data_IF_704834681332
#
_entry.id   IF_704834681332
#
_cell.length_a   1.000
_cell.length_b   1.000
_cell.length_c   1.000
_cell.angle_alpha   90.00
_cell.angle_beta   90.00
_cell.angle_gamma   90.00
#
_symmetry.space_group_name_H-M   'P 1'
#
loop_
_entity.id
_entity.type
_entity.pdbx_description
1 polymer ?
#
# COMPACT_ATOMS: atom_id res chain seq x y z
N UNK A 1 -15.10 -8.42 -6.76
CA UNK A 1 -13.97 -9.27 -6.68
C UNK A 1 -12.80 -8.54 -6.34
N UNK A 2 -12.59 -7.58 -6.72
CA UNK A 2 -11.07 -6.78 -6.40
C UNK A 2 -11.52 -5.89 -4.96
N UNK A 3 -12.94 -5.21 -4.62
CA UNK A 3 -12.89 -5.17 -3.17
C UNK A 3 -12.86 -5.57 -2.20
N UNK A 4 -13.29 -6.79 -2.28
CA UNK A 4 -13.25 -7.67 -1.31
C UNK A 4 -12.05 -8.69 -1.15
N UNK A 5 -10.97 -8.42 -1.74
CA UNK A 5 -9.33 -8.76 -1.84
C UNK A 5 -8.72 -7.60 -0.84
N UNK A 6 -9.08 -6.77 -1.63
CA UNK A 6 -8.49 -5.55 -0.36
C UNK A 6 -9.21 -5.40 0.62
N UNK A 7 -10.57 -5.13 0.78
CA UNK A 7 -10.96 -5.52 2.57
C UNK A 7 -10.28 -6.51 3.03
N UNK A 8 -10.43 -8.06 2.69
CA UNK A 8 -9.21 -8.81 3.07
C UNK A 8 -7.76 -8.50 3.52
N UNK A 9 -6.99 -7.57 3.00
CA UNK A 9 -5.80 -7.36 3.67
C UNK A 9 -5.78 -5.94 3.75
N UNK A 10 -6.61 -5.22 3.74
CA UNK A 10 -7.01 -4.10 4.84
C UNK A 10 -7.10 -4.88 6.36
N UNK A 11 -7.64 -5.85 6.40
CA UNK A 11 -7.98 -6.71 7.60
C UNK A 11 -6.86 -7.59 8.25
N UNK A 12 -6.22 -7.69 7.58
CA UNK A 12 -4.89 -8.53 7.78
C UNK A 12 -3.96 -7.56 8.04
N UNK A 13 -3.60 -6.01 7.83
CA UNK A 13 -3.03 -5.06 8.26
C UNK A 13 -3.37 -4.50 9.05
N UNK A 14 -4.53 -3.84 9.90
CA UNK A 14 -5.38 -3.50 10.71
C UNK A 14 -5.41 -4.42 11.95
N UNK A 15 -5.37 -5.68 11.88
CA UNK A 15 -5.00 -6.32 13.05
C UNK A 15 -3.98 -6.88 13.77
N UNK A 16 -2.67 -6.49 12.36
CA UNK A 16 -1.05 -6.66 13.08
C UNK A 16 -0.93 -7.77 13.16
N UNK A 17 -1.98 -8.70 12.49
CA UNK A 17 -1.62 -10.01 11.82
C UNK A 17 -0.10 -10.42 11.18
N UNK A 18 0.06 -9.28 10.61
CA UNK A 18 1.33 -9.44 9.52
C UNK A 18 2.81 -8.74 10.39
N UNK A 19 3.62 -9.13 10.77
CA UNK A 19 4.86 -8.62 11.37
C UNK A 19 5.99 -8.70 9.45
N UNK A 20 6.57 -7.41 9.87
CA UNK A 20 7.60 -7.79 8.56
C UNK A 20 8.31 -6.10 8.49
N UNK A 21 9.45 -6.96 8.61
CA UNK A 21 10.13 -5.30 7.80
C UNK A 21 10.41 -5.14 6.60
N UNK A 22 10.21 -4.45 5.72
CA UNK A 22 10.19 -4.42 4.64
C UNK A 22 11.71 -3.39 3.95
N UNK A 23 12.55 -4.16 3.44
CA UNK A 23 13.57 -3.61 2.50
C UNK A 23 13.81 -4.21 1.25
N UNK A 24 14.26 -2.99 0.70
CA UNK A 24 14.26 -3.65 -0.77
C UNK A 24 15.49 -4.86 -0.78
N UNK A 25 14.70 -5.55 -1.84
CA UNK A 25 15.40 -6.82 -2.21
C UNK A 25 16.87 -6.27 -2.86
N UNK A 26 17.89 -6.82 -2.17
CA UNK A 26 19.08 -6.04 -2.84
C UNK A 26 19.53 -7.37 -3.31
N UNK A 27 19.90 -6.66 -5.34
CA UNK A 27 20.28 -7.41 -6.45
C UNK A 27 21.27 -8.26 -6.20
N UNK A 28 22.60 -8.18 -5.31
CA UNK A 28 23.59 -9.02 -4.66
C UNK A 28 23.04 -10.05 -3.34
N UNK A 29 22.25 -10.12 -2.96
CA UNK A 29 22.29 -10.84 -1.37
C UNK A 29 21.32 -11.70 -1.73
N UNK A 30 22.38 -12.89 -1.83
CA UNK A 30 21.76 -14.61 -1.57
C UNK A 30 20.69 -14.68 -0.33
N UNK A 31 19.81 -13.43 -0.12
CA UNK A 31 19.12 -13.74 1.03
C UNK A 31 17.96 -13.80 0.65
N UNK A 32 17.23 -15.09 0.24
CA UNK A 32 16.38 -15.98 0.09
C UNK A 32 15.27 -16.01 -0.92
N UNK A 33 15.19 -16.16 -2.14
CA UNK A 33 13.49 -16.35 -2.85
C UNK A 33 12.11 -15.85 -2.13
N UNK A 34 12.09 -15.74 -1.33
CA UNK A 34 11.16 -15.30 -0.47
C UNK A 34 11.06 -13.40 -0.69
N UNK A 35 11.65 -12.97 -1.03
CA UNK A 35 11.47 -10.95 -1.72
C UNK A 35 10.19 -10.96 -1.30
N UNK A 36 10.01 -10.14 -0.16
CA UNK A 36 9.08 -10.08 0.94
C UNK A 36 8.02 -9.95 0.40
N UNK A 37 6.72 -11.56 0.55
CA UNK A 37 5.63 -11.37 0.40
C UNK A 37 4.64 -9.76 0.28
N UNK A 38 5.12 -9.56 1.44
CA UNK A 38 3.96 -8.32 2.13
C UNK A 38 4.81 -7.10 0.86
N UNK A 39 5.94 -7.18 0.77
CA UNK A 39 6.20 -6.34 -0.40
C UNK A 39 5.54 -6.31 -1.66
N UNK A 40 5.37 -7.44 -2.41
CA UNK A 40 4.66 -8.05 -3.26
C UNK A 40 3.02 -7.85 -3.10
N UNK A 41 2.53 -7.91 -2.09
CA UNK A 41 1.21 -7.51 -1.71
C UNK A 41 0.82 -5.83 -1.84
N UNK A 42 1.86 -5.01 -1.44
CA UNK A 42 1.85 -3.59 -1.45
C UNK A 42 1.69 -3.02 -2.58
N UNK A 43 2.98 -4.13 -3.53
CA UNK A 43 2.95 -2.99 -5.14
C UNK A 43 1.70 -3.88 -6.01
N UNK A 44 1.36 -4.72 -5.42
CA UNK A 44 -0.32 -5.30 -6.35
C UNK A 44 -0.85 -4.02 -5.90
N UNK A 45 -1.12 -3.89 -4.63
CA UNK A 45 -2.05 -2.92 -3.80
C UNK A 45 -1.83 -1.20 -4.58
N UNK A 46 -0.69 -1.33 -4.61
CA UNK A 46 -0.59 -0.22 -5.57
C UNK A 46 -0.35 0.32 -7.02
N UNK A 47 -0.46 -0.99 -7.65
CA UNK A 47 -0.78 -1.45 -9.19
C UNK A 47 -2.52 -1.27 -9.56
N UNK A 48 -3.38 -1.61 -8.20
CA UNK A 48 -5.07 -1.65 -8.84
C UNK A 48 -5.09 0.01 -8.87
N UNK A 49 -4.14 1.05 -7.99
CA UNK A 49 -5.09 2.13 -7.90
C UNK A 49 -4.62 2.61 -10.03
N UNK A 50 -3.96 2.08 -10.95
CA UNK A 50 -4.38 2.54 -11.82
C UNK A 50 -5.66 2.00 -12.55
N UNK A 51 -6.46 1.04 -11.94
CA UNK A 51 -7.62 0.52 -12.53
C UNK A 51 -8.75 2.17 -12.69
N UNK A 52 -8.67 3.19 -12.01
CA UNK A 52 -9.46 4.24 -12.53
C UNK A 52 -10.83 4.38 -11.91
N UNK A 53 -11.20 3.25 -11.02
CA UNK A 53 -12.04 2.75 -10.30
C UNK A 53 -12.49 3.83 -8.98
N UNK A 54 -13.17 4.34 -8.66
CA UNK A 54 -13.22 5.45 -7.38
C UNK A 54 -13.42 4.53 -6.04
N UNK A 55 -13.73 3.14 -6.17
CA UNK A 55 -14.37 2.72 -4.82
C UNK A 55 -12.82 1.80 -4.71
N UNK A 56 -12.57 1.48 -5.61
CA UNK A 56 -11.30 1.13 -5.87
C UNK A 56 -9.91 1.88 -5.50
N UNK A 57 -10.32 2.85 -5.85
CA UNK A 57 -9.07 3.66 -5.54
C UNK A 57 -9.48 4.01 -3.60
N UNK A 58 -10.48 4.15 -3.17
CA UNK A 58 -10.38 4.89 -1.50
C UNK A 58 -10.32 3.11 -0.92
N UNK A 59 -10.36 2.18 -1.66
CA UNK A 59 -9.96 1.02 -0.84
C UNK A 59 -8.81 0.59 -0.93
N UNK A 60 -8.10 1.11 -1.80
CA UNK A 60 -6.31 1.06 -1.35
C UNK A 60 -5.77 1.83 -0.90
N UNK A 61 -6.27 3.07 -1.23
CA UNK A 61 -6.05 4.30 0.71
C UNK A 61 -6.53 3.99 1.93
N UNK A 62 -7.47 3.40 2.28
CA UNK A 62 -7.37 2.19 3.28
C UNK A 62 -6.52 1.54 3.66
N UNK A 63 -6.32 0.73 2.63
CA UNK A 63 -5.04 -0.41 2.78
C UNK A 63 -3.96 0.03 3.25
N UNK A 64 -3.60 1.05 2.38
CA UNK A 64 -1.92 2.02 2.53
C UNK A 64 -1.65 2.44 3.86
N UNK A 65 -2.82 3.29 4.23
CA UNK A 65 -3.21 3.88 5.64
C UNK A 65 -3.12 2.84 6.92
N UNK A 66 -3.35 2.19 6.65
CA UNK A 66 -3.41 0.71 8.15
C UNK A 66 -2.03 0.01 7.59
N UNK A 67 -1.64 -0.03 6.67
CA UNK A 67 -0.02 -0.61 6.52
C UNK A 67 0.96 0.61 7.29
N UNK A 68 0.48 1.89 6.80
CA UNK A 68 1.71 2.82 7.18
C UNK A 68 1.73 3.24 8.77
N UNK A 69 0.28 3.26 9.56
CA UNK A 69 0.31 3.06 10.87
C UNK A 69 0.20 1.68 11.61
N UNK A 70 0.38 0.70 11.12
CA UNK A 70 0.65 -0.54 11.74
C UNK A 70 1.75 -0.25 12.71
N UNK A 71 1.87 -0.62 13.92
CA UNK A 71 3.39 -1.09 14.45
C UNK A 71 4.20 -2.00 14.28
N UNK A 72 3.73 -3.08 13.22
CA UNK A 72 4.13 -4.49 13.75
C UNK A 72 4.75 -4.36 11.94
N UNK A 73 4.92 -3.23 11.24
CA UNK A 73 5.26 -3.29 9.77
C UNK A 73 6.42 -2.03 10.02
N UNK A 74 7.24 -2.04 9.18
CA UNK A 74 8.43 -1.42 9.26
C UNK A 74 8.52 -1.12 7.57
N UNK A 75 8.66 -0.11 7.51
CA UNK A 75 8.37 0.09 5.42
C UNK A 75 9.30 1.33 5.35
N UNK A 76 10.84 0.74 4.73
CA UNK A 76 12.22 1.39 4.45
C UNK A 76 12.37 1.34 2.84
N UNK A 77 12.75 2.59 2.76
CA UNK A 77 13.89 2.74 1.05
C UNK A 77 12.47 2.95 0.23
N UNK A 78 13.11 1.90 -1.40
CA UNK A 78 11.76 2.58 -2.56
C UNK A 78 10.45 1.90 -1.90
N UNK A 79 10.49 1.00 -0.89
CA UNK A 79 9.10 0.86 -0.86
C UNK A 79 7.59 1.82 -0.55
N UNK A 80 8.56 2.17 0.46
CA UNK A 80 8.03 3.65 0.98
C UNK A 80 7.52 4.77 -0.14
N UNK A 81 9.25 5.22 -0.96
CA UNK A 81 8.63 5.81 -1.67
C UNK A 81 7.02 5.70 -2.94
N UNK A 82 7.30 3.90 -3.07
CA UNK A 82 6.54 3.56 -3.98
C UNK A 82 4.92 3.96 -3.64
N UNK A 83 4.63 3.71 -2.19
CA UNK A 83 3.43 4.10 -1.62
C UNK A 83 3.37 5.53 -1.14
N UNK A 84 3.97 6.64 -1.07
CA UNK A 84 3.97 7.69 -1.11
C UNK A 84 3.67 8.22 -2.57
N UNK A 85 3.86 7.98 -3.41
CA UNK A 85 3.99 8.03 -4.91
C UNK A 85 2.34 7.64 -5.16
N UNK A 86 2.47 6.34 -4.70
CA UNK A 86 0.73 6.31 -5.53
C UNK A 86 0.05 7.22 -4.44
N UNK A 87 0.08 7.46 -3.34
CA UNK A 87 -1.07 8.29 -2.47
C UNK A 87 -1.10 9.38 -3.09
N UNK A 88 0.67 10.27 -4.14
CA UNK A 88 0.57 11.27 -4.51
C UNK A 88 0.06 11.85 -5.68
N UNK A 89 -0.74 10.46 -6.56
CA UNK A 89 -0.83 10.09 -8.08
C UNK A 89 -2.21 10.19 -7.82
N UNK A 90 -3.25 9.89 -6.59
CA UNK A 90 -4.15 9.99 -6.66
C UNK A 90 -4.57 11.57 -6.17
N UNK A 91 -4.17 12.10 -4.97
CA UNK A 91 -3.97 13.10 -4.52
C UNK A 91 -4.18 14.47 -5.59
N UNK A 92 -3.51 14.53 -6.57
CA UNK A 92 -2.77 15.15 -7.84
C UNK A 92 -4.28 15.33 -9.39
N UNK A 93 -4.43 13.70 -8.84
CA UNK A 93 -4.62 12.94 -10.65
C UNK A 93 -5.97 12.36 -10.51
N UNK A 94 -6.52 12.17 -9.44
CA UNK A 94 -7.85 11.60 -8.77
C UNK A 94 -8.85 12.76 -9.10
N UNK A 95 -10.43 11.86 -10.08
CA UNK A 95 -11.67 12.46 -10.42
C UNK A 95 -12.30 12.96 -9.36
N UNK A 96 -12.41 12.35 -8.08
CA UNK A 96 -12.97 12.58 -6.24
C UNK A 96 -12.47 13.15 -5.59
N UNK A 97 -12.78 13.72 -4.95
CA UNK A 97 -12.50 15.03 -3.92
C UNK A 97 -12.36 14.26 -2.81
N UNK A 98 -13.49 13.16 -2.60
CA UNK A 98 -13.39 12.37 -1.57
C UNK A 98 -11.87 11.47 -1.43
N UNK A 99 -11.51 11.12 -2.31
CA UNK A 99 -10.42 10.60 -2.41
C UNK A 99 -8.81 10.91 -2.60
N UNK A 100 -9.25 12.49 -2.95
CA UNK A 100 -8.11 13.14 -3.15
C UNK A 100 -7.73 13.88 -1.52
N UNK A 101 -8.91 13.77 -0.42
CA UNK A 101 -8.70 13.89 0.91
C UNK A 101 -8.51 12.93 1.36
N UNK A 102 -8.35 12.05 1.26
CA UNK A 102 -7.78 10.81 1.85
C UNK A 102 -6.87 10.82 1.29
N UNK A 103 -6.15 10.65 0.06
CA UNK A 103 -4.78 10.60 -0.11
C UNK A 103 -3.76 11.76 0.50
N UNK A 104 -4.21 13.22 0.54
CA UNK A 104 -3.61 13.79 1.35
C UNK A 104 -3.06 13.29 3.18
N UNK A 105 -4.58 13.02 3.65
CA UNK A 105 -4.59 12.53 5.01
C UNK A 105 -3.25 11.26 4.76
N UNK A 106 -3.08 10.10 3.87
CA UNK A 106 -2.15 9.29 4.34
C UNK A 106 -0.54 9.98 3.74
N UNK A 107 -0.93 11.22 3.27
CA UNK A 107 0.37 11.44 3.23
C UNK A 107 1.20 12.50 4.15
N UNK A 108 0.09 12.95 4.94
CA UNK A 108 0.51 13.97 5.95
C UNK A 108 0.72 13.17 7.48
#
# INVERSE_FOLDING_TARGET
MYDEALDCIFKLFSLNLIKTEIEHPDPNSNFDSNSNIVYKIIDLVCKSMGLGEEQIELSVLRVLHSTVRSPTMLIRGDCLVHVVRTCYNVYLGGLNGTNQLCAKFVLT
#
